data_IF_646911145228
#
_entry.id   IF_646911145228
#
_cell.length_a   1.000
_cell.length_b   1.000
_cell.length_c   1.000
_cell.angle_alpha   90.00
_cell.angle_beta   90.00
_cell.angle_gamma   90.00
#
_symmetry.space_group_name_H-M   'P 1'
#
loop_
_entity.id
_entity.type
_entity.pdbx_description
1 polymer ?
#
# COMPACT_ATOMS: atom_id res chain seq x y z
N UNK A 1 22.26 -5.62 -23.00
CA UNK A 1 21.04 -5.31 -23.26
C UNK A 1 19.73 -6.09 -22.13
N UNK A 2 20.80 -7.02 -21.33
CA UNK A 2 20.33 -7.99 -20.43
C UNK A 2 19.46 -7.38 -19.44
N UNK A 3 20.14 -6.12 -18.73
CA UNK A 3 19.32 -5.48 -17.28
C UNK A 3 17.98 -4.47 -17.70
N UNK A 4 17.79 -4.01 -18.59
CA UNK A 4 16.52 -3.36 -19.20
C UNK A 4 15.24 -4.15 -19.03
N UNK A 5 15.41 -5.78 -19.69
CA UNK A 5 14.36 -6.76 -19.92
C UNK A 5 14.51 -7.46 -17.88
N UNK A 6 15.36 -7.39 -17.48
CA UNK A 6 15.15 -7.71 -16.12
C UNK A 6 14.51 -7.01 -14.91
N UNK A 7 14.84 -5.62 -15.40
CA UNK A 7 14.22 -4.35 -14.63
C UNK A 7 12.82 -4.21 -14.86
N UNK A 8 12.32 -4.45 -16.47
CA UNK A 8 11.21 -4.88 -16.35
C UNK A 8 10.15 -6.18 -15.77
N UNK A 9 10.65 -7.36 -15.85
CA UNK A 9 10.16 -8.18 -15.82
C UNK A 9 9.78 -7.97 -13.78
N UNK A 10 10.75 -7.54 -13.19
CA UNK A 10 10.65 -6.95 -11.36
C UNK A 10 9.63 -5.76 -11.51
N UNK A 11 9.37 -5.05 -12.59
CA UNK A 11 8.57 -4.02 -12.01
C UNK A 11 7.13 -4.81 -12.19
N UNK A 12 6.94 -5.94 -13.18
CA UNK A 12 5.48 -6.16 -13.33
C UNK A 12 5.05 -7.25 -12.13
N UNK A 13 6.34 -7.70 -12.05
CA UNK A 13 6.01 -8.74 -10.26
C UNK A 13 5.71 -7.83 -9.19
N UNK A 14 6.41 -6.95 -9.52
CA UNK A 14 5.78 -5.61 -8.25
C UNK A 14 4.14 -5.37 -8.36
N UNK A 15 3.89 -4.57 -9.95
CA UNK A 15 2.71 -4.64 -9.56
C UNK A 15 1.66 -5.47 -9.63
N UNK A 16 2.26 -7.00 -9.92
CA UNK A 16 1.60 -8.19 -9.77
C UNK A 16 1.15 -8.46 -9.13
N UNK A 17 2.24 -8.04 -7.80
CA UNK A 17 1.83 -7.90 -6.46
C UNK A 17 0.70 -7.15 -5.34
N UNK A 18 1.18 -6.04 -5.31
CA UNK A 18 0.37 -4.88 -5.66
C UNK A 18 -1.36 -5.27 -6.02
N UNK A 19 -1.47 -5.25 -7.22
CA UNK A 19 -2.86 -6.19 -7.48
C UNK A 19 -3.39 -6.91 -7.21
N UNK A 20 -2.67 -7.82 -6.58
CA UNK A 20 -3.14 -9.29 -5.68
C UNK A 20 -3.43 -9.07 -4.34
N UNK A 21 -2.95 -8.11 -3.76
CA UNK A 21 -2.89 -7.53 -2.63
C UNK A 21 -4.13 -7.15 -2.43
N UNK A 22 -4.27 -6.06 -3.31
CA UNK A 22 -5.78 -4.87 -3.40
C UNK A 22 -6.59 -6.29 -3.62
N UNK A 23 -6.81 -6.85 -4.49
CA UNK A 23 -8.20 -8.15 -4.88
C UNK A 23 -8.54 -8.68 -3.46
N UNK A 24 -7.69 -9.20 -2.97
CA UNK A 24 -7.31 -10.11 -1.46
C UNK A 24 -8.20 -9.07 -0.55
N UNK A 25 -7.57 -8.02 0.05
CA UNK A 25 -8.36 -6.49 0.50
C UNK A 25 -9.44 -6.77 -0.07
N UNK A 26 -10.23 -6.29 -1.33
CA UNK A 26 -11.42 -5.66 -1.49
C UNK A 26 -12.48 -7.50 -1.53
N UNK A 27 -11.70 -8.63 -1.72
CA UNK A 27 -12.71 -9.57 -1.62
C UNK A 27 -12.76 -10.02 -0.21
N UNK A 28 -12.06 -9.86 0.39
CA UNK A 28 -12.35 -9.84 2.34
C UNK A 28 -11.38 -11.28 2.49
N UNK A 29 -10.48 -11.71 1.81
CA UNK A 29 -9.38 -12.61 2.09
C UNK A 29 -8.53 -12.32 3.05
N UNK A 30 -8.96 -11.35 4.26
CA UNK A 30 -7.69 -10.94 5.05
C UNK A 30 -6.79 -11.93 5.71
N UNK A 31 -6.78 -13.02 5.66
CA UNK A 31 -6.04 -14.23 5.91
C UNK A 31 -4.81 -14.06 5.20
N UNK A 32 -5.19 -13.98 3.51
CA UNK A 32 -4.11 -13.88 3.06
C UNK A 32 -3.24 -12.68 2.98
N UNK A 33 -4.17 -11.63 3.29
CA UNK A 33 -3.09 -10.41 3.33
C UNK A 33 -2.22 -10.58 4.28
N UNK A 34 -2.28 -11.22 5.47
CA UNK A 34 -1.52 -10.99 6.50
C UNK A 34 -0.77 -11.54 6.06
N UNK A 35 -0.47 -12.83 5.52
CA UNK A 35 0.33 -13.64 4.80
C UNK A 35 1.41 -12.61 3.73
N UNK A 36 0.90 -12.15 2.88
CA UNK A 36 1.31 -10.75 2.25
C UNK A 36 2.69 -9.93 3.06
N UNK A 37 2.48 -9.73 4.49
CA UNK A 37 2.88 -8.74 5.37
C UNK A 37 4.69 -8.94 5.14
N UNK A 38 5.51 -8.53 5.20
CA UNK A 38 6.91 -8.74 5.13
C UNK A 38 7.26 -9.26 7.03
N UNK A 39 8.13 -10.35 6.88
CA UNK A 39 7.84 -11.06 8.68
C UNK A 39 8.23 -10.20 9.42
N UNK A 40 9.07 -9.18 9.70
CA UNK A 40 9.63 -7.86 10.54
C UNK A 40 8.37 -7.52 10.90
N UNK A 41 6.96 -7.36 9.92
CA UNK A 41 5.57 -6.91 9.87
C UNK A 41 4.47 -8.05 11.04
N UNK A 42 5.07 -9.14 10.41
CA UNK A 42 4.20 -10.35 11.35
C UNK A 42 4.50 -10.80 12.62
N UNK A 43 6.30 -10.43 12.73
CA UNK A 43 6.47 -10.43 14.02
C UNK A 43 5.44 -9.37 15.19
N UNK A 44 4.96 -8.13 14.74
CA UNK A 44 4.57 -7.12 15.61
C UNK A 44 3.04 -6.90 15.33
N UNK A 45 2.08 -7.51 14.57
CA UNK A 45 1.25 -7.78 14.49
C UNK A 45 0.38 -9.62 14.71
N UNK A 46 -0.02 -9.68 15.34
CA UNK A 46 -0.78 -11.11 15.13
C UNK A 46 -2.09 -11.08 13.75
N UNK A 47 -1.92 -12.72 13.45
CA UNK A 47 -2.77 -12.79 12.57
C UNK A 47 -4.49 -12.40 12.56
N UNK A 48 -4.68 -12.76 13.48
CA UNK A 48 -6.04 -12.24 14.52
C UNK A 48 -6.05 -10.91 14.73
N UNK A 49 -5.11 -10.35 15.19
CA UNK A 49 -5.51 -8.24 15.11
C UNK A 49 -5.49 -7.72 13.81
N UNK A 50 -4.89 -8.10 13.02
CA UNK A 50 -4.95 -7.45 11.49
C UNK A 50 -6.24 -7.69 10.80
N UNK A 51 -6.76 -9.27 11.01
CA UNK A 51 -7.62 -9.98 10.48
C UNK A 51 -9.11 -9.07 11.12
N UNK A 52 -9.12 -8.71 12.66
CA UNK A 52 -10.37 -8.25 13.16
C UNK A 52 -10.03 -6.50 12.60
N UNK A 53 -8.96 -6.54 12.40
CA UNK A 53 -9.20 -4.95 12.23
C UNK A 53 -9.18 -4.29 10.80
N UNK A 54 -9.40 -5.03 9.55
CA UNK A 54 -9.97 -5.17 8.32
C UNK A 54 -11.26 -5.42 8.71
N UNK A 55 -11.97 -6.08 8.89
CA UNK A 55 -13.20 -6.64 9.50
C UNK A 55 -13.86 -5.37 9.96
N UNK A 56 -13.57 -4.89 11.08
CA UNK A 56 -14.44 -3.69 11.57
C UNK A 56 -14.22 -2.70 10.39
N UNK A 57 -13.47 -1.97 9.47
CA UNK A 57 -13.45 -1.48 8.80
C UNK A 57 -14.02 -1.56 7.24
N UNK A 58 -14.20 -2.82 7.07
CA UNK A 58 -14.91 -3.44 5.73
C UNK A 58 -16.76 -2.47 6.02
N UNK A 59 -17.13 -2.43 7.10
CA UNK A 59 -18.62 -1.35 6.92
C UNK A 59 -18.63 -0.03 6.54
N UNK A 60 -17.29 0.63 7.13
CA UNK A 60 -17.14 1.97 6.12
C UNK A 60 -16.83 2.53 4.55
N UNK A 61 -15.90 1.23 4.20
CA UNK A 61 -15.39 1.72 2.97
C UNK A 61 -15.70 0.43 2.03
N UNK A 62 -16.13 0.26 0.90
CA UNK A 62 -16.25 -0.37 -0.76
C UNK A 62 -15.20 0.08 -1.10
N UNK A 63 -14.00 -1.18 -1.72
CA UNK A 63 -12.92 -0.56 -2.26
C UNK A 63 -13.46 -1.50 -3.60
N UNK A 64 -13.14 -0.14 -4.34
CA UNK A 64 -13.66 0.13 -6.08
C UNK A 64 -12.81 -0.25 -6.53
N UNK A 65 -11.70 0.28 -7.01
CA UNK A 65 -10.59 -0.16 -7.50
C UNK A 65 -8.95 0.36 -7.13
N UNK A 66 -8.03 0.22 -8.05
CA UNK A 66 -6.44 0.55 -7.46
C UNK A 66 -5.40 1.38 -8.76
N UNK A 67 -5.58 2.53 -9.22
CA UNK A 67 -4.41 3.12 -10.03
C UNK A 67 -2.63 2.60 -9.72
N UNK A 68 -2.02 2.17 -10.17
CA UNK A 68 -0.73 1.31 -10.41
C UNK A 68 0.10 2.46 -11.07
N UNK A 69 0.60 3.62 -10.61
CA UNK A 69 1.30 4.20 -11.20
C UNK A 69 2.58 3.65 -11.54
N UNK A 70 4.03 4.79 -11.43
CA UNK A 70 5.23 4.34 -11.15
C UNK A 70 5.36 3.67 -10.39
N UNK A 71 6.42 2.19 -10.76
CA UNK A 71 7.06 1.13 -10.33
C UNK A 71 8.27 1.28 -10.12
N UNK A 72 9.44 1.46 -9.18
CA UNK A 72 10.40 1.42 -8.84
C UNK A 72 11.58 0.54 -8.13
N UNK A 73 12.20 -0.36 -8.65
CA UNK A 73 13.06 -1.62 -7.91
C UNK A 73 14.19 -1.65 -7.94
N UNK A 74 15.04 -1.65 -7.14
CA UNK A 74 16.26 -1.62 -6.91
C UNK A 74 16.46 -3.03 -5.63
N UNK A 75 16.99 -3.92 -6.55
CA UNK A 75 17.52 -5.38 -5.72
C UNK A 75 16.45 -5.89 -5.15
N UNK A 76 15.87 -6.00 -4.02
CA UNK A 76 15.50 -6.68 -3.44
C UNK A 76 13.91 -6.21 -2.66
N UNK A 77 13.51 -4.35 -3.21
CA UNK A 77 13.06 -3.62 -2.42
C UNK A 77 12.52 -2.69 -3.94
N UNK A 78 11.40 -2.48 -3.68
CA UNK A 78 10.43 -1.66 -4.79
C UNK A 78 9.39 -0.33 -4.31
N UNK A 79 9.55 0.39 -4.92
CA UNK A 79 8.82 1.77 -4.44
C UNK A 79 7.34 1.94 -5.73
N UNK A 80 6.11 2.21 -5.04
CA UNK A 80 5.18 1.65 -6.18
C UNK A 80 4.03 3.43 -5.71
N UNK A 81 3.80 4.27 -6.22
CA UNK A 81 2.70 4.85 -6.39
C UNK A 81 1.46 4.60 -6.74
N UNK A 82 0.83 4.31 -5.42
CA UNK A 82 -0.65 3.94 -6.55
C UNK A 82 -1.68 4.91 -5.88
N UNK A 83 -2.94 4.91 -6.21
CA UNK A 83 -4.01 5.68 -5.69
C UNK A 83 -5.20 4.35 -5.85
N UNK A 84 -5.73 4.62 -4.53
CA UNK A 84 -6.59 3.43 -4.26
C UNK A 84 -7.94 4.40 -3.78
N UNK A 85 -9.27 3.95 -4.86
CA UNK A 85 -10.37 3.76 -4.55
C UNK A 85 -11.59 3.69 -3.61
N UNK A 86 -12.57 4.41 -3.37
CA UNK A 86 -13.51 3.42 -2.12
C UNK A 86 -14.20 4.16 -2.42
N UNK A 87 -16.05 4.09 -2.05
CA UNK A 87 -16.79 4.47 -1.40
C UNK A 87 -16.89 4.45 -0.26
N UNK A 88 -16.51 5.44 0.20
CA UNK A 88 -17.22 5.52 1.74
C UNK A 88 -18.39 5.83 1.99
N UNK A 89 -19.16 4.67 3.18
CA UNK A 89 -19.96 4.69 3.84
C UNK A 89 -20.53 5.22 5.23
N UNK A 90 -19.33 5.65 5.53
CA UNK A 90 -19.81 6.30 6.89
C UNK A 90 -18.30 7.39 7.70
N UNK A 91 -18.07 8.26 7.71
CA UNK A 91 -19.37 9.09 8.51
C UNK A 91 -20.32 9.53 6.90
N UNK A 92 -19.88 9.75 6.06
CA UNK A 92 -20.58 10.49 5.10
C UNK A 92 -20.72 9.19 3.63
N UNK A 93 -21.15 8.99 2.88
CA UNK A 93 -21.73 8.61 1.74
C UNK A 93 -20.82 9.11 0.79
N UNK A 94 -19.92 8.49 0.25
CA UNK A 94 -18.82 9.56 -1.21
C UNK A 94 -17.83 8.49 -1.53
N UNK A 95 -17.95 8.84 -2.51
CA UNK A 95 -16.14 8.07 -3.04
C UNK A 95 -14.90 8.68 -2.61
N UNK A 96 -14.27 8.19 -2.47
CA UNK A 96 -12.73 8.45 -1.84
C UNK A 96 -12.05 7.97 -2.73
N UNK A 97 -10.40 8.90 -2.53
CA UNK A 97 -9.34 7.82 -2.92
C UNK A 97 -8.08 8.55 -2.32
N UNK A 98 -7.62 7.68 -1.88
CA UNK A 98 -6.00 7.80 -1.50
C UNK A 98 -4.83 7.36 -2.39
N UNK A 99 -4.00 8.60 -2.27
CA UNK A 99 -2.90 8.53 -2.87
C UNK A 99 -1.45 7.90 -1.78
N UNK A 100 -0.68 6.85 -2.05
CA UNK A 100 -0.28 6.58 -1.28
C UNK A 100 1.45 6.03 -2.10
N UNK A 101 2.24 6.10 -1.45
CA UNK A 101 3.84 5.74 -1.62
C UNK A 101 3.44 4.31 -0.68
N UNK A 102 3.68 3.26 -1.93
CA UNK A 102 4.05 2.06 -1.04
C UNK A 102 5.36 1.53 -1.41
N UNK A 103 5.78 0.86 -0.16
CA UNK A 103 6.99 -0.16 -0.37
C UNK A 103 6.79 -1.50 -0.35
N UNK A 104 7.44 -1.96 -0.68
CA UNK A 104 7.64 -3.54 -0.95
C UNK A 104 9.21 -4.01 -0.87
N UNK A 105 8.82 -5.44 -0.22
CA UNK A 105 10.71 -5.95 0.18
C UNK A 105 9.90 -7.54 -0.41
N UNK A 106 10.83 -7.95 -1.06
CA UNK A 106 11.05 -8.96 -1.85
C UNK A 106 11.43 -10.16 -0.40
N UNK A 107 10.99 -11.27 0.32
CA UNK A 107 11.32 -11.99 0.85
C UNK A 107 11.13 -13.75 0.65
N UNK A 108 12.23 -14.31 0.58
CA UNK A 108 11.65 -15.52 -0.07
C UNK A 108 11.34 -15.46 -1.45
N UNK A 109 11.85 -14.35 -2.48
CA UNK A 109 11.02 -14.18 -3.92
C UNK A 109 10.02 -14.21 -3.91
N UNK A 110 9.42 -13.61 -2.92
CA UNK A 110 8.15 -13.45 -3.12
C UNK A 110 7.86 -11.53 -2.76
N UNK A 111 7.02 -10.73 -3.31
CA UNK A 111 7.20 -9.55 -2.64
C UNK A 111 6.04 -9.35 -1.87
N UNK A 112 6.50 -8.58 -0.39
CA UNK A 112 5.69 -8.39 0.29
C UNK A 112 5.69 -6.76 0.76
N UNK A 113 4.19 -6.44 1.02
CA UNK A 113 3.81 -4.88 1.85
C UNK A 113 4.20 -4.57 2.83
N UNK A 114 5.12 -3.71 2.87
CA UNK A 114 5.34 -3.10 3.80
C UNK A 114 4.64 -1.73 4.17
N UNK A 115 4.20 -1.61 3.41
CA UNK A 115 2.95 0.03 3.91
C UNK A 115 2.01 -0.01 4.62
N UNK A 116 2.32 0.46 5.43
CA UNK A 116 1.28 0.64 6.66
C UNK A 116 2.02 0.51 8.05
N UNK A 117 3.37 -0.11 7.62
CA UNK A 117 4.18 0.14 8.70
C UNK A 117 5.50 0.86 8.95
N UNK A 118 5.62 1.44 9.06
CA UNK A 118 6.25 3.02 9.28
C UNK A 118 7.84 2.69 9.75
N UNK A 119 8.01 1.54 11.16
CA UNK A 119 8.43 0.54 11.61
C UNK A 119 9.69 -0.28 10.35
N UNK A 120 9.15 -0.82 9.91
CA UNK A 120 9.83 -1.56 8.76
C UNK A 120 10.21 -0.49 7.60
N UNK A 121 9.32 0.34 6.93
CA UNK A 121 9.47 0.92 6.39
C UNK A 121 10.89 1.86 6.49
N UNK A 122 11.09 2.40 7.93
CA UNK A 122 12.18 3.35 7.97
C UNK A 122 13.80 2.75 8.32
N UNK A 123 13.17 1.21 9.28
CA UNK A 123 14.41 0.14 9.56
C UNK A 123 15.34 0.22 7.99
N UNK A 124 14.06 -0.08 7.05
CA UNK A 124 14.44 -0.52 5.93
C UNK A 124 15.15 0.84 4.67
N UNK A 125 14.65 1.96 5.07
CA UNK A 125 15.40 3.09 4.40
C UNK A 125 16.70 3.23 5.24
N UNK A 126 16.94 3.22 6.54
CA UNK A 126 17.98 3.50 6.91
C UNK A 126 19.22 2.60 6.67
N UNK A 127 18.95 0.85 6.56
CA UNK A 127 20.07 0.16 5.76
C UNK A 127 20.21 0.50 4.19
N UNK A 128 19.39 1.37 3.54
CA UNK A 128 19.22 1.55 2.09
C UNK A 128 19.21 2.86 2.00
N UNK A 129 20.56 3.86 1.96
CA UNK A 129 20.56 5.07 2.29
C UNK A 129 20.60 5.45 0.45
N UNK A 130 20.91 4.71 -0.29
CA UNK A 130 21.19 5.11 -1.91
C UNK A 130 19.82 5.31 -2.55
N UNK A 131 19.20 4.13 -2.03
CA UNK A 131 17.63 4.07 -2.20
C UNK A 131 16.98 5.21 -1.91
N UNK A 132 16.80 5.59 -0.27
CA UNK A 132 16.03 6.24 0.68
C UNK A 132 16.23 7.81 0.01
N UNK A 133 18.31 8.18 -0.73
CA UNK A 133 18.02 9.38 -0.96
C UNK A 133 17.29 9.69 -2.33
N UNK A 134 16.86 8.84 -2.93
CA UNK A 134 16.11 8.64 -4.86
C UNK A 134 15.29 8.21 -4.61
N UNK A 135 14.21 8.11 -3.70
CA UNK A 135 12.70 7.83 -3.26
C UNK A 135 12.30 8.03 -1.98
N UNK A 136 12.57 9.06 -1.05
CA UNK A 136 12.12 9.72 0.05
C UNK A 136 10.53 9.55 0.25
N UNK A 137 10.33 9.06 1.32
CA UNK A 137 8.70 8.67 1.73
C UNK A 137 7.63 10.04 1.51
N UNK A 138 6.95 10.07 0.62
CA UNK A 138 5.73 10.79 0.12
C UNK A 138 4.98 10.76 1.65
N UNK A 139 4.10 12.26 1.61
CA UNK A 139 2.69 12.40 2.84
C UNK A 139 1.89 11.65 1.74
N UNK A 140 1.02 10.68 2.18
CA UNK A 140 -0.29 10.18 2.10
C UNK A 140 -1.20 11.75 2.08
N UNK A 141 -1.89 11.07 0.74
CA UNK A 141 -2.96 12.03 0.88
C UNK A 141 -4.81 12.11 0.39
N UNK A 142 -5.64 12.33 1.04
CA UNK A 142 -6.96 11.82 1.05
C UNK A 142 -7.88 12.45 -0.24
N UNK A 143 -8.93 12.14 -0.83
CA UNK A 143 -9.68 12.88 -1.42
C UNK A 143 -10.99 12.80 -1.29
N UNK A 144 -11.95 13.08 -1.19
CA UNK A 144 -13.41 12.92 -0.91
C UNK A 144 -13.74 13.20 -2.90
N UNK A 145 -14.81 12.47 -3.01
CA UNK A 145 -15.37 13.21 -4.81
C UNK A 145 -16.77 14.75 -4.17
N UNK A 146 -16.93 15.91 -4.62
CA UNK A 146 -17.88 16.39 -3.87
C UNK A 146 -18.21 17.04 -5.43
N UNK A 147 -19.46 16.23 -5.94
CA UNK A 147 -20.09 17.25 -7.14
C UNK A 147 -19.16 17.06 -8.58
N UNK A 148 -18.75 15.94 -8.27
CA UNK A 148 -17.91 15.64 -9.87
C UNK A 148 -15.73 16.57 -9.19
N UNK A 149 -15.90 16.95 -8.62
CA UNK A 149 -14.40 17.46 -7.66
C UNK A 149 -13.55 16.50 -6.59
N UNK A 150 -12.60 16.34 -7.03
CA UNK A 150 -11.49 15.77 -5.80
C UNK A 150 -10.99 16.80 -4.99
N UNK A 151 -11.39 17.04 -3.87
CA UNK A 151 -11.09 17.89 -2.70
C UNK A 151 -10.04 16.91 -1.89
N UNK A 152 -9.26 17.94 -1.81
CA UNK A 152 -7.97 16.69 -0.65
C UNK A 152 -8.93 17.31 0.73
N UNK A 153 -8.56 16.32 1.55
CA UNK A 153 -8.96 16.12 3.27
C UNK A 153 -7.81 15.80 3.91
N UNK A 154 -7.56 16.29 4.74
CA UNK A 154 -6.35 16.07 6.00
C UNK A 154 -7.10 14.65 6.25
N UNK A 155 -5.45 13.77 6.23
CA UNK A 155 -5.73 12.72 6.86
C UNK A 155 -4.84 12.83 8.38
N UNK A 156 -6.11 12.86 9.70
CA UNK A 156 -5.79 12.89 11.04
C UNK A 156 -5.07 14.25 11.33
N UNK A 157 -5.49 15.51 11.47
CA UNK A 157 -5.63 16.38 12.45
C UNK A 157 -6.84 16.22 13.41
N UNK A 158 -6.35 15.88 14.64
CA UNK A 158 -7.33 15.97 15.45
C UNK A 158 -8.47 17.05 15.71
N UNK A 159 -9.24 17.47 15.33
CA UNK A 159 -10.72 18.74 15.29
C UNK A 159 -10.12 18.74 17.33
N UNK A 160 -9.31 20.05 17.32
CA UNK A 160 -8.84 20.19 18.56
C UNK A 160 -10.44 20.73 19.67
#
# INVERSE_FOLDING_TARGET
MLNTALAASDESDVRSAVQHIFDQLKNGQYEAVYDSLPSASRARISRDKLVQGLRRSQSMFQLQRIDIGAVRVAGNIAVVDTTMYAHVKQPFDADGKLVVQQYLIREDGKWRVATGDTATINSFLKNNPTFARKFPIKKTRAFVNQNGNWIEIPLGGRRA
#
